data_IF_456754733137
#
_entry.id   IF_456754733137
#
_cell.length_a   1.000
_cell.length_b   1.000
_cell.length_c   1.000
_cell.angle_alpha   90.00
_cell.angle_beta   90.00
_cell.angle_gamma   90.00
#
_symmetry.space_group_name_H-M   'P 1'
#
loop_
_entity.id
_entity.type
_entity.pdbx_description
1 polymer ?
#
# COMPACT_ATOMS: atom_id res chain seq x y z
N UNK A 1 -40.03 46.58 -23.77
CA UNK A 1 -38.92 47.06 -25.09
C UNK A 1 -37.83 47.47 -24.63
N UNK A 2 -36.56 47.10 -24.50
CA UNK A 2 -35.75 47.65 -23.85
C UNK A 2 -34.06 46.88 -24.38
N UNK A 3 -33.62 47.31 -25.15
CA UNK A 3 -32.09 47.34 -25.88
C UNK A 3 -31.28 45.96 -25.29
N UNK A 4 -30.83 45.34 -25.92
CA UNK A 4 -28.89 44.75 -26.25
C UNK A 4 -27.86 46.20 -25.94
N UNK A 5 -26.94 45.15 -24.76
CA UNK A 5 -25.61 45.91 -25.50
C UNK A 5 -24.94 44.56 -25.18
N UNK A 6 -24.16 43.88 -25.71
CA UNK A 6 -23.10 42.93 -26.17
C UNK A 6 -21.63 43.41 -25.92
N UNK A 7 -21.07 42.87 -25.07
CA UNK A 7 -19.92 43.06 -24.91
C UNK A 7 -18.90 42.00 -25.12
N UNK A 8 -18.06 42.64 -26.48
CA UNK A 8 -16.94 41.69 -27.10
C UNK A 8 -15.79 42.28 -26.78
N UNK A 9 -14.48 41.92 -26.24
CA UNK A 9 -13.11 42.17 -25.78
C UNK A 9 -12.44 40.68 -25.71
N UNK A 10 -11.35 40.52 -25.77
CA UNK A 10 -10.12 41.08 -26.88
C UNK A 10 -8.95 39.96 -26.94
N UNK A 11 -8.82 40.00 -27.75
CA UNK A 11 -7.30 38.49 -28.47
C UNK A 11 -5.96 39.88 -27.45
N UNK A 12 -5.37 39.11 -26.77
CA UNK A 12 -3.91 39.53 -26.42
C UNK A 12 -3.05 38.14 -25.82
N UNK A 13 -2.63 37.99 -25.50
CA UNK A 13 -0.98 38.20 -26.57
C UNK A 13 0.31 37.27 -26.81
N UNK A 14 0.90 36.94 -27.89
CA UNK A 14 1.56 36.10 -28.07
C UNK A 14 2.48 36.19 -26.97
N UNK A 15 3.78 35.51 -26.26
CA UNK A 15 4.85 35.76 -26.00
C UNK A 15 5.77 34.29 -26.18
N UNK A 16 6.76 34.49 -27.62
CA UNK A 16 7.87 33.32 -27.57
C UNK A 16 8.94 33.73 -26.65
N UNK A 17 9.25 32.68 -25.84
CA UNK A 17 10.52 33.07 -25.59
C UNK A 17 11.72 31.96 -25.70
N UNK A 18 12.61 32.23 -26.70
CA UNK A 18 13.46 31.79 -27.54
C UNK A 18 14.58 31.23 -26.32
N UNK A 19 15.45 30.62 -26.92
CA UNK A 19 16.07 30.12 -25.87
C UNK A 19 17.32 30.14 -25.51
N UNK A 20 18.07 29.79 -24.22
CA UNK A 20 19.42 30.13 -24.25
C UNK A 20 20.32 28.28 -24.34
N UNK A 21 20.70 28.26 -25.51
CA UNK A 21 21.76 27.14 -25.43
C UNK A 21 22.90 27.52 -24.64
N UNK A 22 23.08 26.47 -23.79
CA UNK A 22 24.66 26.83 -22.79
C UNK A 22 25.39 25.59 -23.05
N UNK A 23 25.83 25.64 -24.48
CA UNK A 23 27.24 24.45 -24.74
C UNK A 23 28.39 25.37 -22.94
N UNK A 24 28.61 24.37 -22.58
CA UNK A 24 29.53 24.26 -21.43
C UNK A 24 30.24 22.79 -21.67
N UNK A 25 31.23 22.90 -22.55
CA UNK A 25 32.83 22.22 -22.45
C UNK A 25 33.36 22.42 -21.13
N UNK A 26 33.39 21.19 -20.46
CA UNK A 26 34.64 21.45 -18.63
C UNK A 26 35.04 20.11 -19.09
N UNK A 27 36.03 19.51 -19.16
CA UNK A 27 37.03 18.59 -18.69
C UNK A 27 37.22 18.65 -17.00
N UNK A 28 37.28 17.10 -17.14
CA UNK A 28 37.64 17.09 -15.62
C UNK A 28 36.54 16.79 -14.26
N UNK A 29 36.14 15.75 -14.23
CA UNK A 29 36.80 14.74 -13.11
C UNK A 29 36.08 13.83 -12.95
N UNK A 30 37.10 12.86 -13.32
CA UNK A 30 36.82 10.87 -12.69
C UNK A 30 36.30 11.08 -11.32
N UNK A 31 35.20 11.26 -10.67
CA UNK A 31 34.32 10.66 -9.70
C UNK A 31 34.65 9.41 -9.11
N UNK A 32 36.16 9.28 -8.69
CA UNK A 32 36.09 7.39 -8.21
C UNK A 32 35.10 7.41 -7.11
N UNK A 33 34.36 6.46 -7.29
CA UNK A 33 33.76 5.40 -6.57
C UNK A 33 35.06 5.36 -4.98
N UNK A 34 34.73 5.95 -4.16
CA UNK A 34 35.51 5.95 -2.79
C UNK A 34 34.18 4.93 -2.35
N UNK A 35 34.48 3.57 -2.46
CA UNK A 35 34.13 2.57 -1.55
C UNK A 35 34.16 2.77 0.04
N UNK A 36 33.44 3.38 0.64
CA UNK A 36 33.79 3.86 2.47
C UNK A 36 33.62 2.33 2.53
N UNK A 37 35.24 1.52 2.54
CA UNK A 37 35.52 1.13 3.40
C UNK A 37 34.74 1.22 5.03
N UNK A 38 33.69 0.16 5.53
CA UNK A 38 33.62 0.31 6.78
C UNK A 38 34.67 0.68 7.70
N UNK A 39 34.89 1.94 8.03
CA UNK A 39 35.91 2.06 9.04
C UNK A 39 35.44 0.99 10.72
N UNK A 40 36.48 0.64 10.18
CA UNK A 40 36.27 -0.41 11.42
C UNK A 40 37.20 0.54 12.44
N UNK A 41 36.58 0.94 13.34
CA UNK A 41 36.24 1.87 14.64
C UNK A 41 37.18 0.77 15.42
N UNK A 42 38.61 0.39 15.17
CA UNK A 42 39.08 0.08 16.31
C UNK A 42 38.72 0.21 17.64
N UNK A 43 37.91 0.26 18.45
CA UNK A 43 38.09 0.47 19.69
C UNK A 43 39.32 -0.18 20.44
N UNK A 44 40.08 0.51 20.87
CA UNK A 44 41.22 0.08 21.45
C UNK A 44 40.97 -0.32 22.84
N UNK A 45 41.36 -1.54 22.81
CA UNK A 45 41.06 -2.45 23.92
C UNK A 45 41.48 -1.79 25.32
N UNK A 46 40.62 -2.38 26.34
CA UNK A 46 40.78 -2.07 27.85
C UNK A 46 41.66 -3.55 28.10
N UNK A 47 43.05 -3.50 28.13
CA UNK A 47 43.91 -4.38 28.10
C UNK A 47 43.64 -4.68 29.84
N UNK A 48 43.00 -5.20 30.70
CA UNK A 48 43.29 -6.18 31.44
C UNK A 48 42.44 -6.69 31.83
N UNK A 49 42.18 -8.18 31.25
CA UNK A 49 40.96 -9.44 32.19
C UNK A 49 40.95 -9.28 33.22
N UNK A 50 39.38 -8.56 34.05
CA UNK A 50 39.47 -8.76 34.95
C UNK A 50 39.18 -9.88 35.73
N UNK A 51 40.32 -11.07 36.70
CA UNK A 51 40.23 -11.83 36.97
C UNK A 51 38.75 -12.49 37.45
N UNK A 52 38.28 -13.42 36.95
CA UNK A 52 37.11 -14.13 37.46
C UNK A 52 37.84 -15.22 37.89
N UNK A 53 37.71 -15.10 39.54
CA UNK A 53 37.56 -16.16 40.38
C UNK A 53 36.60 -16.96 40.61
N UNK A 54 36.13 -18.15 40.51
CA UNK A 54 35.64 -19.12 40.67
C UNK A 54 35.77 -20.30 41.75
N UNK A 55 35.61 -20.75 42.50
CA UNK A 55 36.35 -21.82 43.60
C UNK A 55 35.29 -23.08 43.06
N UNK A 56 36.17 -24.23 42.40
CA UNK A 56 35.45 -25.41 42.27
C UNK A 56 34.25 -25.79 43.35
N UNK A 57 32.97 -26.44 42.70
CA UNK A 57 31.70 -26.67 43.75
C UNK A 57 30.82 -26.17 44.02
N UNK A 58 30.93 -24.28 43.33
CA UNK A 58 29.31 -23.62 43.56
C UNK A 58 28.99 -23.28 41.85
N UNK A 59 27.70 -23.41 41.93
CA UNK A 59 26.54 -22.92 40.74
C UNK A 59 27.64 -21.25 40.29
N UNK A 60 28.51 -21.06 38.79
CA UNK A 60 28.97 -19.99 38.13
C UNK A 60 28.07 -18.96 37.44
N UNK A 61 27.74 -18.16 38.17
CA UNK A 61 27.76 -16.72 36.82
C UNK A 61 28.15 -16.44 36.21
N UNK A 62 28.64 -16.92 35.16
CA UNK A 62 29.73 -15.97 33.82
C UNK A 62 29.09 -14.71 33.36
N UNK A 63 29.49 -13.39 33.51
CA UNK A 63 29.12 -12.39 33.03
C UNK A 63 30.26 -12.04 31.80
N UNK A 64 29.86 -12.46 30.73
CA UNK A 64 31.13 -11.90 29.27
C UNK A 64 30.86 -10.25 29.23
N UNK A 65 31.84 -9.63 28.78
CA UNK A 65 32.08 -8.33 28.91
C UNK A 65 32.40 -8.15 27.13
N UNK A 66 31.41 -7.76 26.29
CA UNK A 66 31.39 -7.66 25.12
C UNK A 66 31.36 -6.41 24.35
N UNK A 67 31.09 -6.36 23.43
CA UNK A 67 31.14 -4.99 22.50
C UNK A 67 30.17 -5.06 20.96
N UNK A 68 28.40 -5.02 21.48
CA UNK A 68 26.98 -4.72 21.05
C UNK A 68 27.09 -3.56 20.54
N UNK A 69 27.68 -3.60 18.93
CA UNK A 69 27.28 -2.18 18.33
C UNK A 69 28.18 -0.95 18.56
N UNK A 70 29.11 -1.13 19.10
CA UNK A 70 30.32 -0.17 20.05
C UNK A 70 30.19 -0.14 21.42
N UNK A 71 29.35 -0.35 22.08
CA UNK A 71 29.09 -0.59 23.14
C UNK A 71 29.23 -1.25 24.28
N UNK A 72 29.74 -1.60 25.09
CA UNK A 72 30.42 -2.42 26.32
C UNK A 72 28.94 -3.23 26.83
N UNK A 73 29.14 -4.17 27.30
CA UNK A 73 27.66 -4.72 27.71
C UNK A 73 28.16 -6.36 28.36
N UNK A 74 27.61 -6.54 28.93
CA UNK A 74 28.03 -7.94 29.96
C UNK A 74 26.74 -9.03 29.48
N UNK A 75 27.28 -10.58 28.77
CA UNK A 75 26.26 -11.30 28.49
C UNK A 75 26.75 -12.37 29.09
N UNK A 76 25.16 -12.85 29.71
CA UNK A 76 25.43 -13.56 30.82
C UNK A 76 25.19 -14.91 30.13
N UNK A 77 25.84 -16.42 30.38
CA UNK A 77 25.42 -17.17 30.44
C UNK A 77 25.05 -18.18 31.46
N UNK A 78 23.82 -19.40 30.65
CA UNK A 78 23.09 -19.88 32.22
C UNK A 78 24.17 -20.46 33.04
N UNK A 79 23.99 -20.61 34.26
CA UNK A 79 24.35 -21.67 35.35
C UNK A 79 25.06 -22.43 34.88
N UNK A 80 26.01 -22.48 34.91
CA UNK A 80 27.05 -23.96 34.82
C UNK A 80 27.67 -24.71 36.27
N UNK A 81 28.03 -25.82 35.95
CA UNK A 81 29.05 -26.37 36.96
C UNK A 81 29.88 -27.28 36.15
N UNK A 82 31.33 -26.89 36.54
CA UNK A 82 32.82 -27.74 35.76
C UNK A 82 33.09 -28.31 36.72
N UNK A 83 34.10 -29.67 36.84
CA UNK A 83 34.77 -30.92 37.68
C UNK A 83 35.93 -30.53 37.02
N UNK A 84 36.98 -30.48 38.05
CA UNK A 84 38.55 -29.84 37.58
C UNK A 84 38.98 -31.17 36.14
N UNK A 85 39.65 -30.65 35.70
CA UNK A 85 39.68 -30.97 34.01
C UNK A 85 38.04 -31.21 33.18
N UNK A 86 37.45 -30.68 33.67
CA UNK A 86 35.96 -30.75 32.72
C UNK A 86 36.45 -29.82 31.37
N UNK A 87 35.44 -30.09 30.34
CA UNK A 87 35.58 -28.96 29.32
C UNK A 87 34.51 -28.69 28.61
N UNK A 88 33.36 -27.62 28.87
CA UNK A 88 31.77 -27.75 28.58
C UNK A 88 31.97 -26.43 27.37
N UNK A 89 30.94 -26.47 26.25
CA UNK A 89 30.50 -25.69 25.19
C UNK A 89 29.57 -25.66 25.30
N UNK A 90 29.03 -23.85 25.40
CA UNK A 90 28.09 -23.26 25.49
C UNK A 90 27.69 -22.48 23.84
N UNK A 91 26.29 -22.58 23.71
CA UNK A 91 26.17 -21.54 22.69
C UNK A 91 26.20 -20.20 23.18
N UNK A 92 26.92 -18.72 22.10
CA UNK A 92 26.38 -17.89 22.45
C UNK A 92 25.28 -17.48 22.74
N UNK A 93 25.06 -16.53 23.55
CA UNK A 93 23.83 -15.82 24.21
C UNK A 93 23.15 -14.73 23.43
N UNK A 94 22.05 -15.16 22.97
CA UNK A 94 21.33 -14.15 21.76
C UNK A 94 21.15 -13.12 22.21
N UNK A 95 21.61 -12.09 21.16
CA UNK A 95 20.84 -10.64 21.57
C UNK A 95 20.21 -9.94 20.40
N UNK A 96 18.83 -9.73 20.65
CA UNK A 96 18.00 -9.12 19.88
C UNK A 96 18.48 -8.25 18.65
N UNK A 97 18.29 -8.76 17.25
CA UNK A 97 19.02 -7.61 16.71
C UNK A 97 20.17 -7.72 15.97
N UNK A 98 21.47 -8.47 17.20
CA UNK A 98 22.74 -8.59 16.62
C UNK A 98 22.90 -9.90 16.26
N UNK A 99 24.29 -10.58 15.87
CA UNK A 99 24.74 -11.90 15.69
C UNK A 99 26.35 -11.50 16.27
N UNK A 100 26.73 -12.49 17.26
CA UNK A 100 27.75 -12.92 17.66
C UNK A 100 28.69 -13.58 16.72
N UNK A 101 29.96 -13.21 16.77
CA UNK A 101 31.82 -13.37 15.89
C UNK A 101 31.78 -14.43 16.52
N UNK A 102 31.57 -15.22 17.34
CA UNK A 102 31.50 -16.62 18.13
C UNK A 102 30.12 -17.03 17.78
N UNK A 103 29.79 -18.43 17.12
CA UNK A 103 28.84 -19.47 17.49
C UNK A 103 28.75 -20.26 18.80
N UNK A 104 30.13 -20.18 19.70
CA UNK A 104 30.18 -20.84 20.75
C UNK A 104 31.22 -20.52 21.85
N UNK A 105 30.76 -20.97 23.02
CA UNK A 105 32.19 -20.44 23.89
C UNK A 105 32.69 -21.64 25.06
N UNK A 106 34.09 -22.06 24.73
CA UNK A 106 34.43 -23.37 25.57
C UNK A 106 34.81 -22.69 26.74
N UNK A 107 34.56 -23.58 27.80
CA UNK A 107 35.18 -23.33 29.31
C UNK A 107 35.96 -24.66 29.51
N UNK A 108 37.11 -24.62 29.87
CA UNK A 108 37.87 -25.74 30.35
C UNK A 108 38.42 -25.32 31.83
N UNK A 109 37.83 -26.13 33.12
CA UNK A 109 38.86 -26.33 34.36
C UNK A 109 39.87 -26.59 34.19
N UNK A 110 40.62 -26.15 35.05
CA UNK A 110 42.34 -26.52 34.90
C UNK A 110 42.09 -27.80 36.34
N UNK A 111 43.47 -28.79 35.62
CA UNK A 111 43.07 -29.66 36.52
C UNK A 111 43.75 -29.37 37.62
N UNK A 112 43.68 -28.52 38.32
CA UNK A 112 44.05 -28.22 39.62
C UNK A 112 42.85 -27.72 40.69
N UNK A 113 41.59 -27.66 39.56
CA UNK A 113 40.51 -27.06 40.15
C UNK A 113 40.73 -26.11 40.64
N UNK A 114 41.68 -24.68 40.12
CA UNK A 114 41.73 -23.63 40.04
C UNK A 114 41.73 -22.79 38.67
N UNK A 115 40.34 -22.48 38.38
CA UNK A 115 40.30 -21.97 37.36
C UNK A 115 40.06 -22.24 36.13
N UNK A 116 39.86 -21.58 34.88
CA UNK A 116 39.14 -22.16 34.29
C UNK A 116 40.27 -20.83 32.72
N UNK A 117 39.88 -21.70 31.03
CA UNK A 117 40.51 -20.98 30.13
C UNK A 117 38.98 -21.30 29.47
N UNK A 118 38.97 -19.96 28.67
CA UNK A 118 38.04 -19.59 28.04
C UNK A 118 38.27 -19.32 26.31
N UNK A 119 37.72 -20.40 25.62
CA UNK A 119 38.27 -20.51 23.93
C UNK A 119 37.00 -20.49 23.43
N UNK A 120 37.08 -19.49 22.35
CA UNK A 120 35.76 -18.98 21.59
C UNK A 120 35.97 -19.85 20.19
N UNK A 121 35.24 -20.46 19.57
CA UNK A 121 35.26 -21.04 18.54
C UNK A 121 36.34 -22.11 18.19
N UNK A 122 36.89 -22.59 18.97
CA UNK A 122 38.24 -23.10 18.82
C UNK A 122 39.47 -22.55 18.64
N UNK A 123 39.49 -21.52 19.06
CA UNK A 123 40.49 -20.24 18.85
C UNK A 123 41.25 -19.65 20.16
N UNK A 124 41.70 -19.50 20.31
CA UNK A 124 42.15 -18.78 21.78
C UNK A 124 42.29 -17.40 21.99
N UNK A 125 41.48 -16.71 21.08
CA UNK A 125 40.97 -15.73 21.21
C UNK A 125 40.30 -14.99 21.66
N UNK A 126 40.07 -13.69 22.92
CA UNK A 126 39.85 -12.79 24.25
C UNK A 126 38.93 -12.37 24.09
N UNK A 127 38.02 -12.16 22.64
CA UNK A 127 37.29 -11.13 22.48
C UNK A 127 35.86 -11.60 21.36
N UNK A 128 35.37 -11.67 22.21
CA UNK A 128 33.43 -11.81 21.48
C UNK A 128 32.95 -10.54 21.04
N UNK A 129 32.26 -10.08 19.44
CA UNK A 129 31.29 -8.94 19.27
C UNK A 129 30.71 -9.24 18.64
N UNK A 130 29.26 -8.29 19.01
CA UNK A 130 27.77 -8.74 18.25
C UNK A 130 27.44 -7.77 17.46
N UNK A 131 27.36 -8.00 16.07
CA UNK A 131 27.51 -7.38 15.04
C UNK A 131 26.06 -7.01 14.47
N UNK A 132 25.49 -5.85 14.56
CA UNK A 132 23.97 -5.79 13.89
C UNK A 132 23.50 -6.25 12.93
N UNK A 133 22.60 -7.49 12.84
CA UNK A 133 22.20 -7.82 11.94
C UNK A 133 21.57 -7.50 10.74
N UNK A 134 22.24 -7.17 9.93
CA UNK A 134 21.29 -6.51 8.48
C UNK A 134 20.38 -7.40 7.86
N UNK A 135 19.31 -6.86 8.23
CA UNK A 135 18.02 -7.07 7.62
C UNK A 135 18.43 -7.14 6.12
N UNK A 136 18.25 -8.03 5.60
CA UNK A 136 18.28 -8.07 4.11
C UNK A 136 16.75 -7.67 3.69
N UNK A 137 16.60 -6.67 3.01
CA UNK A 137 15.50 -5.61 2.73
C UNK A 137 15.18 -6.62 1.77
N UNK A 138 14.00 -7.83 1.94
CA UNK A 138 13.61 -8.33 1.16
C UNK A 138 13.27 -7.96 -0.40
N UNK A 139 13.27 -7.70 -1.52
CA UNK A 139 13.28 -7.42 -2.37
C UNK A 139 11.85 -7.87 -2.89
N UNK A 140 10.61 -7.55 -2.76
CA UNK A 140 9.30 -7.61 -3.07
C UNK A 140 9.30 -8.14 -4.22
N UNK A 141 9.18 -9.46 -4.66
CA UNK A 141 9.14 -9.44 -5.80
C UNK A 141 8.01 -9.12 -6.49
N UNK A 142 8.43 -8.26 -7.77
CA UNK A 142 7.26 -6.74 -8.37
C UNK A 142 6.72 -8.43 -9.17
N UNK A 143 5.43 -7.85 -9.67
CA UNK A 143 4.42 -8.35 -10.23
C UNK A 143 4.37 -7.82 -11.50
N UNK A 144 4.62 -8.10 -13.02
CA UNK A 144 4.16 -7.51 -14.31
C UNK A 144 2.53 -7.08 -14.32
N UNK A 145 2.77 -5.84 -15.17
CA UNK A 145 1.43 -5.45 -14.99
C UNK A 145 1.49 -5.06 -16.57
N UNK A 146 0.05 -5.42 -17.30
CA UNK A 146 -0.17 -4.91 -18.81
C UNK A 146 -0.91 -3.89 -18.24
N UNK A 147 -0.30 -2.77 -19.26
CA UNK A 147 -1.12 -1.44 -19.46
C UNK A 147 -2.14 -1.35 -20.65
N UNK A 148 -2.87 -0.75 -20.62
CA UNK A 148 -4.07 -0.23 -21.87
C UNK A 148 -4.48 0.94 -21.49
N UNK A 149 -4.61 1.50 -22.93
CA UNK A 149 -5.01 2.99 -23.20
C UNK A 149 -6.34 2.47 -22.87
N UNK A 150 -7.13 3.66 -22.15
CA UNK A 150 -8.70 3.98 -22.40
C UNK A 150 -9.29 5.27 -22.37
N UNK A 151 -10.61 4.97 -22.82
CA UNK A 151 -11.08 6.58 -22.53
C UNK A 151 -12.49 6.30 -21.71
N UNK A 152 -12.12 6.38 -20.82
CA UNK A 152 -13.34 6.10 -19.58
C UNK A 152 -13.51 7.70 -18.54
N UNK A 153 -14.90 7.80 -18.70
CA UNK A 153 -16.05 9.00 -17.28
C UNK A 153 -16.38 8.22 -16.41
N UNK A 154 -15.84 7.84 -15.39
CA UNK A 154 -16.36 7.18 -13.70
C UNK A 154 -16.26 8.34 -12.92
N UNK A 155 -17.19 7.52 -11.40
CA UNK A 155 -17.48 8.65 -10.11
C UNK A 155 -16.71 7.97 -9.17
N UNK A 156 -15.99 8.53 -8.37
CA UNK A 156 -15.60 7.90 -7.04
C UNK A 156 -17.01 7.54 -6.49
N UNK A 157 -16.92 5.97 -5.75
CA UNK A 157 -17.62 5.95 -4.94
C UNK A 157 -17.68 6.33 -3.55
N UNK A 158 -18.99 6.80 -3.05
CA UNK A 158 -18.97 7.61 -1.73
C UNK A 158 -18.16 6.70 -0.57
N UNK A 159 -18.04 5.49 -0.66
CA UNK A 159 -17.20 5.07 -0.04
C UNK A 159 -16.47 4.25 -0.76
N UNK A 160 -14.87 4.53 -1.23
CA UNK A 160 -14.03 3.92 -2.20
C UNK A 160 -13.43 3.05 -1.60
N UNK A 161 -13.08 2.44 -0.54
CA UNK A 161 -12.61 1.10 -0.16
C UNK A 161 -10.77 2.21 -0.52
N UNK A 162 -10.57 2.23 -1.40
CA UNK A 162 -8.90 2.21 -1.66
C UNK A 162 -8.80 3.48 -1.97
N UNK A 163 -7.35 3.95 -1.73
CA UNK A 163 -6.65 5.49 -2.15
C UNK A 163 -6.03 5.05 -3.80
N UNK A 164 -6.18 6.50 -3.60
CA UNK A 164 -4.78 6.53 -5.45
C UNK A 164 -3.24 6.63 -4.93
N UNK A 165 -3.00 5.89 -5.84
CA UNK A 165 -1.15 5.33 -5.95
C UNK A 165 -0.28 6.30 -7.32
N UNK A 166 0.61 5.99 -7.02
CA UNK A 166 1.77 7.07 -8.16
C UNK A 166 1.74 6.01 -9.11
N UNK A 167 1.70 4.71 -8.65
CA UNK A 167 1.81 3.39 -9.64
C UNK A 167 0.91 2.03 -9.22
N UNK A 168 0.64 1.17 -10.15
CA UNK A 168 0.08 0.40 -10.12
C UNK A 168 0.51 -0.25 -8.47
N UNK A 169 0.38 -0.65 -7.51
CA UNK A 169 0.49 -1.54 -6.01
C UNK A 169 0.74 -2.87 -6.34
N UNK A 170 2.47 -3.34 -6.01
CA UNK A 170 2.44 -4.30 -6.21
C UNK A 170 3.36 -4.40 -7.85
N UNK A 171 3.72 -3.78 -8.72
CA UNK A 171 4.34 -3.18 -9.58
C UNK A 171 5.89 -3.18 -9.94
N UNK A 172 6.44 -3.40 -11.03
CA UNK A 172 8.03 -2.83 -10.93
C UNK A 172 8.23 -1.59 -10.20
N UNK A 173 7.48 -0.25 -9.94
CA UNK A 173 7.81 0.94 -9.95
C UNK A 173 7.33 0.38 -8.28
N UNK A 174 8.26 1.66 -7.20
CA UNK A 174 8.01 2.34 -6.40
C UNK A 174 6.71 2.42 -5.80
N UNK A 175 5.66 2.26 -4.99
CA UNK A 175 4.58 2.71 -4.82
C UNK A 175 3.83 3.09 -3.62
N UNK A 176 3.79 4.68 -4.08
CA UNK A 176 3.24 5.70 -2.85
C UNK A 176 1.91 6.17 -3.20
N UNK A 177 1.29 6.29 -1.56
CA UNK A 177 -0.14 7.10 -1.73
C UNK A 177 0.02 8.15 -1.88
N UNK A 178 -0.78 8.94 -2.90
CA UNK A 178 -0.75 10.33 -3.75
C UNK A 178 -1.97 11.03 -3.26
N UNK A 179 -3.12 10.07 -3.01
CA UNK A 179 -4.20 11.01 -2.80
C UNK A 179 -5.10 9.49 -1.79
N UNK A 180 -6.16 10.27 -1.03
CA UNK A 180 -6.53 9.32 -0.26
C UNK A 180 -8.03 9.36 -1.22
N UNK A 181 -8.45 8.21 -1.13
CA UNK A 181 -9.83 7.89 -1.96
C UNK A 181 -11.54 8.71 -1.73
N UNK A 182 -11.08 8.79 -0.15
CA UNK A 182 -12.52 9.79 0.15
C UNK A 182 -12.37 11.17 -0.05
N UNK A 183 -11.23 11.59 -0.30
CA UNK A 183 -10.82 13.18 -0.48
C UNK A 183 -12.04 13.50 -1.97
N UNK A 184 -11.74 12.03 -3.15
CA UNK A 184 -12.48 11.98 -4.32
C UNK A 184 -14.00 11.59 -4.50
N UNK A 185 -14.63 11.04 -3.19
CA UNK A 185 -16.09 10.55 -3.09
C UNK A 185 -17.17 11.57 -3.72
N UNK A 186 -17.39 10.80 -4.72
CA UNK A 186 -18.71 10.93 -5.72
C UNK A 186 -18.22 11.94 -6.90
N UNK A 187 -17.39 12.43 -6.75
CA UNK A 187 -16.36 13.44 -7.88
C UNK A 187 -16.09 12.23 -9.15
N UNK A 188 -16.66 13.50 -10.12
CA UNK A 188 -16.47 12.67 -11.24
C UNK A 188 -14.92 12.89 -11.74
N UNK A 189 -14.33 11.41 -12.54
CA UNK A 189 -12.98 11.75 -12.78
C UNK A 189 -12.80 10.74 -14.33
N UNK A 190 -11.72 11.33 -15.19
CA UNK A 190 -11.56 10.64 -16.32
C UNK A 190 -10.47 9.58 -16.01
N UNK A 191 -10.52 8.66 -17.18
CA UNK A 191 -9.64 7.46 -17.10
C UNK A 191 -8.51 7.31 -18.04
N UNK A 192 -7.63 7.04 -18.41
CA UNK A 192 -6.84 7.60 -19.91
C UNK A 192 -6.27 6.17 -19.99
N UNK A 193 -5.81 5.46 -18.82
CA UNK A 193 -5.57 3.79 -19.28
C UNK A 193 -6.20 3.04 -18.23
N UNK A 194 -5.63 1.75 -17.87
CA UNK A 194 -5.93 0.84 -16.93
C UNK A 194 -4.70 -0.24 -16.77
N UNK A 195 -4.55 -0.80 -15.64
CA UNK A 195 -3.66 -1.97 -15.69
C UNK A 195 -3.89 -2.90 -14.93
N UNK A 196 -3.31 -4.31 -15.51
CA UNK A 196 -3.83 -5.42 -14.81
C UNK A 196 -2.67 -6.33 -14.73
N UNK A 197 -2.23 -6.71 -13.28
CA UNK A 197 -1.28 -7.61 -12.44
C UNK A 197 -1.32 -8.67 -13.26
N UNK A 198 -0.42 -9.00 -13.73
CA UNK A 198 -0.47 -10.80 -14.26
C UNK A 198 -1.50 -11.81 -13.23
N UNK A 199 -2.13 -12.79 -13.50
CA UNK A 199 -2.68 -13.26 -12.97
C UNK A 199 -3.95 -12.84 -11.95
N UNK A 200 -4.43 -12.01 -12.42
CA UNK A 200 -5.92 -11.13 -12.24
C UNK A 200 -6.15 -10.59 -12.83
N UNK A 201 -7.43 -10.37 -13.06
CA UNK A 201 -8.86 -9.78 -14.11
C UNK A 201 -9.23 -8.80 -13.72
N UNK A 202 -9.33 -8.14 -12.32
CA UNK A 202 -9.24 -6.64 -12.19
C UNK A 202 -8.38 -5.64 -12.48
N UNK A 203 -8.49 -4.76 -12.99
CA UNK A 203 -7.76 -3.51 -13.57
C UNK A 203 -7.81 -2.64 -12.03
N UNK A 204 -6.35 -1.93 -12.60
CA UNK A 204 -6.31 -0.64 -11.48
C UNK A 204 -6.38 0.56 -12.69
N UNK A 205 -7.13 1.78 -12.42
CA UNK A 205 -7.58 2.85 -13.29
C UNK A 205 -6.62 3.95 -13.09
N UNK A 206 -5.91 4.97 -13.90
CA UNK A 206 -5.14 6.01 -14.13
C UNK A 206 -5.95 6.39 -14.23
N UNK A 207 -6.30 8.10 -12.96
CA UNK A 207 -7.13 9.05 -12.50
C UNK A 207 -6.72 9.82 -12.81
N UNK A 208 -8.03 11.17 -13.32
CA UNK A 208 -7.44 12.66 -13.72
C UNK A 208 -9.00 13.41 -13.13
N UNK A 209 -8.49 14.14 -12.36
CA UNK A 209 -9.30 15.30 -11.87
C UNK A 209 -9.35 16.43 -12.64
N UNK A 210 -10.39 17.01 -12.85
CA UNK A 210 -10.06 18.07 -13.85
C UNK A 210 -8.85 18.41 -14.67
N UNK A 211 -8.43 17.27 -15.39
CA UNK A 211 -7.19 17.21 -16.22
C UNK A 211 -5.67 17.15 -15.20
N UNK A 212 -5.55 17.10 -14.41
CA UNK A 212 -4.64 16.61 -13.60
C UNK A 212 -4.81 15.23 -12.68
N UNK A 213 -3.77 14.77 -13.35
CA UNK A 213 -3.60 13.48 -12.47
C UNK A 213 -3.26 12.89 -11.31
N UNK A 214 -4.47 12.30 -11.03
CA UNK A 214 -4.21 12.07 -9.10
C UNK A 214 -4.15 10.39 -9.12
N UNK A 215 -3.56 10.15 -10.22
CA UNK A 215 -3.01 8.52 -9.52
C UNK A 215 -3.54 7.05 -10.03
N UNK A 216 -3.39 6.24 -9.91
CA UNK A 216 -3.97 5.18 -9.91
C UNK A 216 -4.78 4.55 -8.41
N UNK A 217 -5.90 3.87 -9.38
CA UNK A 217 -6.92 3.70 -8.14
C UNK A 217 -7.56 2.44 -8.41
N UNK A 218 -7.83 1.03 -7.11
CA UNK A 218 -8.24 0.06 -7.47
C UNK A 218 -9.45 0.07 -8.34
N UNK A 219 -10.44 -0.91 -9.06
CA UNK A 219 -11.58 -0.76 -9.86
C UNK A 219 -12.90 -0.57 -9.02
N UNK A 220 -12.57 -1.30 -8.30
CA UNK A 220 -13.97 -1.42 -6.94
C UNK A 220 -14.25 0.05 -6.67
N UNK A 221 -13.24 0.78 -6.57
CA UNK A 221 -13.28 2.18 -5.79
C UNK A 221 -14.18 3.11 -6.26
N UNK A 222 -14.41 3.09 -7.74
CA UNK A 222 -14.90 3.81 -9.16
C UNK A 222 -16.27 3.12 -9.73
N UNK A 223 -17.00 3.72 -9.73
CA UNK A 223 -18.19 3.37 -10.86
C UNK A 223 -18.57 3.94 -12.28
N UNK A 224 -19.60 3.28 -12.95
CA UNK A 224 -20.09 4.29 -13.92
C UNK A 224 -20.52 5.32 -13.86
N UNK A 225 -20.48 7.11 -14.41
CA UNK A 225 -20.91 7.94 -14.40
C UNK A 225 -22.92 7.81 -14.58
N UNK A 226 -23.44 7.78 -13.94
CA UNK A 226 -24.52 8.20 -14.05
C UNK A 226 -25.77 9.72 -14.40
N UNK A 227 -26.45 9.94 -15.33
CA UNK A 227 -27.03 11.16 -15.72
C UNK A 227 -28.52 10.87 -14.98
N UNK A 228 -28.50 11.83 -14.75
CA UNK A 228 -30.00 12.25 -14.30
C UNK A 228 -31.01 13.09 -14.87
N UNK A 229 -31.99 12.35 -15.83
CA UNK A 229 -33.29 13.86 -16.08
C UNK A 229 -34.69 13.72 -15.22
N UNK A 230 -35.24 14.75 -14.71
CA UNK A 230 -36.22 15.54 -14.70
C UNK A 230 -37.25 14.53 -16.10
N UNK A 231 -38.04 14.10 -15.90
CA UNK A 231 -38.89 13.56 -16.71
C UNK A 231 -40.61 13.49 -15.92
N UNK A 232 -41.81 13.19 -16.68
CA UNK A 232 -42.91 13.32 -16.31
C UNK A 232 -43.96 11.96 -17.29
N UNK A 233 -43.72 10.64 -16.56
CA UNK A 233 -44.34 9.85 -17.86
C UNK A 233 -45.01 8.68 -17.07
N UNK A 234 -45.79 7.96 -17.55
CA UNK A 234 -46.86 6.77 -17.00
C UNK A 234 -45.83 5.90 -17.29
N UNK A 235 -46.05 4.67 -17.42
CA UNK A 235 -45.80 3.29 -17.71
C UNK A 235 -46.49 2.15 -17.30
N UNK A 236 -46.19 0.97 -17.38
CA UNK A 236 -47.06 -0.50 -17.04
C UNK A 236 -45.85 -0.98 -16.37
N UNK A 237 -45.28 -2.16 -15.26
CA UNK A 237 -44.59 -2.99 -14.92
C UNK A 237 -44.90 -4.10 -15.83
N UNK A 238 -44.04 -4.74 -16.81
CA UNK A 238 -44.14 -6.07 -17.45
C UNK A 238 -44.97 -7.09 -16.45
N UNK A 239 -45.59 -8.16 -17.25
CA UNK A 239 -45.88 -8.95 -16.12
C UNK A 239 -44.84 -9.93 -15.39
N UNK A 240 -43.86 -10.15 -16.11
CA UNK A 240 -42.76 -11.16 -15.91
C UNK A 240 -41.52 -10.34 -15.30
N UNK A 241 -41.85 -9.25 -14.33
CA UNK A 241 -40.46 -8.57 -14.27
C UNK A 241 -38.96 -9.28 -13.63
N UNK A 242 -37.90 -9.10 -14.57
CA UNK A 242 -37.06 -9.74 -13.72
C UNK A 242 -36.17 -9.27 -12.91
N UNK A 243 -36.45 -8.09 -12.85
CA UNK A 243 -35.52 -6.60 -11.86
C UNK A 243 -36.37 -6.31 -10.82
N UNK A 244 -36.29 -5.78 -10.00
CA UNK A 244 -36.76 -5.17 -8.45
C UNK A 244 -36.33 -3.38 -8.49
N UNK A 245 -37.01 -3.01 -6.95
CA UNK A 245 -37.09 -1.96 -7.28
C UNK A 245 -36.06 -1.05 -5.88
N UNK A 246 -35.28 -0.70 -6.34
CA UNK A 246 -34.21 -0.40 -5.33
C UNK A 246 -34.13 1.37 -5.17
N UNK A 247 -33.53 1.70 -3.71
CA UNK A 247 -33.58 3.11 -3.24
C UNK A 247 -32.98 4.32 -4.28
N UNK A 248 -32.05 3.38 -4.98
CA UNK A 248 -31.02 4.11 -5.85
C UNK A 248 -30.48 2.86 -6.80
N UNK A 249 -30.23 4.00 -8.24
CA UNK A 249 -30.01 3.19 -9.35
C UNK A 249 -28.54 1.98 -8.82
N UNK A 250 -28.88 1.11 -9.31
CA UNK A 250 -28.28 0.06 -9.26
C UNK A 250 -26.44 0.34 -10.10
N UNK A 251 -25.63 0.09 -9.41
CA UNK A 251 -24.31 0.41 -9.88
C UNK A 251 -23.63 1.68 -9.57
N UNK A 252 -24.77 3.10 -9.03
CA UNK A 252 -24.07 4.12 -8.85
C UNK A 252 -23.61 4.25 -7.48
N UNK A 253 -23.27 5.39 -7.49
CA UNK A 253 -22.24 5.90 -6.54
C UNK A 253 -22.60 5.98 -4.96
N UNK A 254 -24.11 5.40 -5.30
CA UNK A 254 -25.31 5.28 -3.66
C UNK A 254 -24.74 3.88 -3.82
N UNK A 255 -25.43 3.36 -1.99
CA UNK A 255 -25.92 2.32 -2.20
C UNK A 255 -26.57 1.92 -2.16
N UNK A 256 -26.79 0.89 -2.83
CA UNK A 256 -28.27 0.34 -3.27
C UNK A 256 -28.66 -0.61 -2.18
N UNK A 257 -30.53 -0.46 -1.57
CA UNK A 257 -30.90 -1.24 -0.86
C UNK A 257 -32.09 -2.01 -1.74
N UNK A 258 -33.04 -3.10 -1.32
CA UNK A 258 -33.85 -3.45 -2.34
C UNK A 258 -34.98 -2.62 -1.57
N UNK A 259 -36.19 -2.01 -2.13
CA UNK A 259 -37.13 -1.45 -1.51
C UNK A 259 -38.36 -2.32 -2.16
N UNK A 260 -38.48 -2.96 -2.80
CA UNK A 260 -39.47 -3.59 -3.17
C UNK A 260 -39.48 -4.61 -4.45
N UNK A 261 -40.08 -5.78 -4.49
CA UNK A 261 -40.20 -6.82 -5.65
C UNK A 261 -41.29 -6.12 -6.67
N UNK A 262 -40.24 -6.48 -8.03
CA UNK A 262 -41.13 -6.46 -8.95
C UNK A 262 -42.02 -6.89 -9.35
N UNK A 263 -42.46 -8.08 -8.90
CA UNK A 263 -43.46 -8.91 -9.07
C UNK A 263 -44.28 -8.41 -8.16
N UNK A 264 -44.20 -7.70 -7.08
CA UNK A 264 -45.36 -6.62 -6.64
C UNK A 264 -46.45 -6.16 -7.01
N UNK A 265 -45.49 -5.83 -8.26
CA UNK A 265 -46.24 -4.36 -8.89
C UNK A 265 -46.30 -4.83 -10.25
N UNK A 266 -46.30 -6.22 -10.45
CA UNK A 266 -46.86 -6.89 -12.17
C UNK A 266 -48.00 -6.18 -12.48
N UNK A 267 -48.21 -5.53 -13.72
CA UNK A 267 -49.22 -4.97 -14.67
C UNK A 267 -49.69 -4.21 -13.56
N UNK A 268 -49.40 -3.74 -12.82
CA UNK A 268 -49.66 -1.80 -12.28
C UNK A 268 -48.58 -0.94 -12.96
N UNK A 269 -49.74 0.48 -13.28
CA UNK A 269 -49.53 1.48 -13.71
C UNK A 269 -48.51 1.85 -12.51
N UNK A 270 -47.68 2.91 -13.41
CA UNK A 270 -46.69 3.40 -12.43
C UNK A 270 -46.53 4.83 -12.90
N UNK A 271 -46.58 6.10 -11.97
CA UNK A 271 -45.96 7.49 -12.42
C UNK A 271 -43.90 7.17 -12.28
N UNK A 272 -43.55 8.68 -13.45
CA UNK A 272 -42.28 7.86 -12.90
C UNK A 272 -41.93 9.57 -13.52
N UNK A 273 -40.79 10.35 -12.60
CA UNK A 273 -40.63 11.33 -12.42
C UNK A 273 -39.04 11.76 -12.40
N UNK A 274 -38.65 10.56 -12.58
CA UNK A 274 -36.77 10.88 -13.08
C UNK A 274 -36.31 9.16 -13.89
N UNK A 275 -35.45 10.10 -14.87
CA UNK A 275 -34.51 8.74 -15.59
C UNK A 275 -33.54 9.26 -15.49
N UNK A 276 -32.94 7.71 -15.35
CA UNK A 276 -31.22 7.99 -15.23
C UNK A 276 -30.58 6.92 -16.50
N UNK A 277 -29.44 7.28 -17.05
CA UNK A 277 -28.85 6.56 -18.21
C UNK A 277 -27.17 6.73 -17.01
N UNK A 278 -26.90 5.58 -17.35
CA UNK A 278 -25.44 4.97 -16.99
C UNK A 278 -24.52 5.10 -18.10
N UNK A 279 -23.65 5.24 -17.86
CA UNK A 279 -22.40 5.07 -18.79
C UNK A 279 -22.48 3.81 -19.82
N UNK A 280 -22.21 3.49 -20.88
CA UNK A 280 -22.42 2.05 -21.31
C UNK A 280 -23.61 1.29 -21.35
N UNK A 281 -24.51 1.86 -20.85
CA UNK A 281 -26.17 1.43 -21.30
C UNK A 281 -26.97 2.09 -21.97
N UNK A 282 -27.63 1.52 -23.26
CA UNK A 282 -28.68 1.56 -24.08
C UNK A 282 -29.84 2.11 -23.23
N UNK A 283 -30.68 1.24 -22.25
CA UNK A 283 -31.71 1.34 -21.43
C UNK A 283 -31.54 1.78 -20.11
N UNK A 284 -32.61 3.09 -20.08
CA UNK A 284 -32.25 3.88 -18.64
C UNK A 284 -33.14 3.18 -17.81
N UNK A 285 -32.83 4.10 -16.89
CA UNK A 285 -33.62 3.42 -15.53
C UNK A 285 -34.41 4.60 -14.99
N UNK A 286 -35.62 3.68 -14.59
CA UNK A 286 -37.00 4.86 -13.69
C UNK A 286 -37.03 4.79 -12.43
N UNK A 287 -37.44 6.38 -12.09
CA UNK A 287 -37.47 6.66 -10.42
C UNK A 287 -39.01 6.20 -10.55
N UNK A 288 -39.94 5.41 -10.03
CA UNK A 288 -41.53 4.85 -10.02
C UNK A 288 -42.18 5.43 -8.76
N UNK A 289 -43.46 5.43 -8.80
CA UNK A 289 -44.71 5.64 -7.61
C UNK A 289 -45.83 5.02 -8.09
N UNK A 290 -46.35 4.58 -7.07
CA UNK A 290 -47.47 4.20 -6.85
C UNK A 290 -48.47 4.78 -6.04
N UNK A 291 -49.51 5.53 -6.30
CA UNK A 291 -50.35 6.38 -5.62
C UNK A 291 -49.59 8.00 -5.11
N UNK A 292 -49.21 8.05 -5.53
CA UNK A 292 -47.56 9.70 -5.28
C UNK A 292 -46.88 8.64 -4.11
N UNK A 293 -46.95 6.94 -3.72
CA UNK A 293 -45.59 6.99 -3.02
C UNK A 293 -44.49 6.36 -3.78
N UNK A 294 -42.97 6.87 -3.51
CA UNK A 294 -41.78 5.94 -4.65
C UNK A 294 -41.44 4.75 -3.67
N UNK A 295 -41.67 4.22 -4.84
CA UNK A 295 -41.30 2.31 -5.34
C UNK A 295 -40.10 2.12 -5.55
N UNK A 296 -39.71 2.71 -5.76
CA UNK A 296 -38.28 3.14 -5.86
C UNK A 296 -37.54 3.13 -7.33
N UNK A 297 -36.44 2.73 -7.97
CA UNK A 297 -35.29 2.62 -9.66
C UNK A 297 -35.50 1.22 -9.39
N UNK A 298 -35.99 1.17 -11.14
CA UNK A 298 -36.17 -0.09 -11.38
C UNK A 298 -35.67 0.19 -12.79
N UNK A 299 -35.10 -1.15 -13.61
CA UNK A 299 -34.32 -0.74 -14.85
C UNK A 299 -35.52 -0.93 -16.34
N UNK A 300 -35.35 -0.13 -16.99
CA UNK A 300 -36.44 0.45 -18.09
C UNK A 300 -37.15 -0.96 -18.92
N UNK A 301 -36.03 -1.89 -18.84
CA UNK A 301 -36.72 -3.07 -19.64
C UNK A 301 -38.02 -3.77 -19.17
N UNK A 302 -38.27 -3.84 -17.65
CA UNK A 302 -39.10 -4.03 -16.57
C UNK A 302 -40.44 -3.40 -16.87
N UNK A 303 -40.40 -2.13 -18.21
CA UNK A 303 -41.88 -1.16 -17.85
C UNK A 303 -41.98 -1.64 -19.69
N UNK A 304 -43.16 -1.53 -19.53
CA UNK A 304 -43.86 -0.90 -21.29
C UNK A 304 -44.65 -0.11 -21.01
N UNK A 305 -45.03 0.34 -22.53
CA UNK A 305 -45.93 1.40 -22.52
C UNK A 305 -45.73 2.81 -21.83
N UNK A 306 -44.49 3.22 -22.09
CA UNK A 306 -43.69 4.11 -21.20
C UNK A 306 -43.56 5.70 -22.02
N UNK A 307 -44.87 6.41 -21.54
CA UNK A 307 -45.47 7.58 -22.26
C UNK A 307 -44.97 8.67 -21.46
#
# INVERSE_FOLDING_TARGET
MFKNTKTISKKMLISLLTGVTLMGLGAGVTTAVTNTSNMQTSVQAATTPEYISGKAGTEFQQGLTCSVGGIQKTVWFSSMTLKAGETKTVSMPKVTGYASSATSATFKENASGTGYTLVFNGTDDYSVYYAKVSTKKTTKKSVSVKYTKKALTKQVRLAPGHDFYNHVPGSKYATKRVHYGKTYAGKTITINDQGIKKGMKTPYYRCYYKGKLIGWIYYSAVVNKATYKTVKKTATVIATPKNNFYNHLTYSVYKTKLLHYGKTYRDRKVTINKQAVRAGTKTPYYRCYVNGKEIGWIYGGNLTNIK
#
